data_IF_421689238121
#
_entry.id   IF_421689238121
#
_cell.length_a   1.000
_cell.length_b   1.000
_cell.length_c   1.000
_cell.angle_alpha   90.00
_cell.angle_beta   90.00
_cell.angle_gamma   90.00
#
_symmetry.space_group_name_H-M   'P 1'
#
loop_
_entity.id
_entity.type
_entity.pdbx_description
1 polymer ?
#
# COMPACT_ATOMS: atom_id res chain seq x y z
N UNK A 1 -15.90 -25.04 23.86
CA UNK A 1 -15.64 -24.27 22.80
C UNK A 1 -16.97 -23.93 22.57
N UNK A 2 -17.06 -22.61 22.15
CA UNK A 2 -18.19 -21.89 21.68
C UNK A 2 -17.80 -21.54 20.38
N UNK A 3 -18.86 -21.45 18.82
CA UNK A 3 -18.44 -21.14 17.67
C UNK A 3 -17.57 -19.78 17.49
N UNK A 4 -17.84 -18.61 18.29
CA UNK A 4 -17.08 -17.97 18.58
C UNK A 4 -15.46 -18.10 18.77
N UNK A 5 -15.20 -18.59 19.78
CA UNK A 5 -14.09 -19.25 20.11
C UNK A 5 -13.30 -19.90 18.88
N UNK A 6 -14.12 -21.20 18.16
CA UNK A 6 -13.31 -22.03 17.26
C UNK A 6 -13.10 -21.05 16.23
N UNK A 7 -13.59 -20.03 15.44
CA UNK A 7 -13.54 -19.03 14.72
C UNK A 7 -12.31 -17.85 15.14
N UNK A 8 -12.17 -17.55 15.88
CA UNK A 8 -11.00 -16.85 16.48
C UNK A 8 -10.14 -17.63 16.31
N UNK A 9 -9.72 -19.01 16.70
CA UNK A 9 -8.73 -19.99 16.82
C UNK A 9 -7.94 -20.35 15.30
N UNK A 10 -9.57 -20.35 14.45
CA UNK A 10 -9.07 -20.67 13.12
C UNK A 10 -8.31 -19.46 12.13
N UNK A 11 -8.65 -17.84 12.94
CA UNK A 11 -8.20 -16.82 12.17
C UNK A 11 -6.83 -16.70 13.06
N UNK A 12 -6.87 -16.80 13.64
CA UNK A 12 -5.47 -16.88 14.80
C UNK A 12 -4.10 -18.29 13.66
N UNK A 13 -4.67 -19.29 13.36
CA UNK A 13 -3.91 -20.25 12.69
C UNK A 13 -3.57 -19.64 11.55
N UNK A 14 -4.52 -19.34 10.92
CA UNK A 14 -4.29 -18.58 9.33
C UNK A 14 -3.29 -17.58 9.17
N UNK A 15 -3.39 -16.86 10.51
CA UNK A 15 -2.14 -15.62 10.46
C UNK A 15 -0.78 -16.55 10.61
N UNK A 16 -1.17 -17.22 11.62
CA UNK A 16 0.24 -18.49 11.84
C UNK A 16 0.93 -18.25 10.54
N UNK A 17 0.09 -18.79 10.02
CA UNK A 17 0.46 -19.90 8.44
C UNK A 17 0.88 -18.95 7.29
N UNK A 18 -0.25 -17.78 7.38
CA UNK A 18 0.85 -16.61 6.96
C UNK A 18 1.86 -15.68 7.30
N UNK A 19 2.45 -15.90 8.48
CA UNK A 19 4.31 -15.58 8.71
C UNK A 19 4.92 -16.86 8.37
N UNK A 20 4.74 -18.20 8.50
CA UNK A 20 5.18 -19.09 7.59
C UNK A 20 5.75 -18.62 6.10
N UNK A 21 4.15 -18.11 5.62
CA UNK A 21 4.44 -17.76 3.91
C UNK A 21 5.11 -16.91 3.73
N UNK A 22 5.37 -15.68 4.45
CA UNK A 22 5.97 -15.04 4.34
C UNK A 22 7.72 -15.11 5.09
N UNK A 23 7.92 -16.25 5.74
CA UNK A 23 9.56 -16.74 6.08
C UNK A 23 9.52 -17.58 4.67
N UNK A 24 9.01 -18.26 4.18
CA UNK A 24 9.34 -19.04 3.25
C UNK A 24 9.79 -17.75 1.59
N UNK A 25 8.52 -17.24 1.73
CA UNK A 25 9.16 -16.17 0.67
C UNK A 25 10.48 -15.24 0.83
N UNK A 26 10.37 -14.92 2.19
CA UNK A 26 11.57 -14.23 1.77
C UNK A 26 12.98 -15.18 1.91
N UNK A 27 12.81 -16.17 2.29
CA UNK A 27 13.95 -17.10 1.71
C UNK A 27 13.89 -17.55 0.13
N UNK A 28 12.69 -17.55 -0.30
CA UNK A 28 13.34 -17.61 -1.58
C UNK A 28 13.38 -16.53 -2.45
N UNK A 29 13.07 -15.01 -2.03
CA UNK A 29 13.46 -13.97 -2.57
C UNK A 29 15.18 -13.35 -2.41
N UNK A 30 15.59 -14.26 -1.63
CA UNK A 30 17.13 -14.04 -0.70
C UNK A 30 17.52 -14.70 -2.13
N UNK A 31 16.97 -15.94 -2.28
CA UNK A 31 17.57 -17.40 -3.21
C UNK A 31 17.57 -16.41 -4.60
N UNK A 32 16.40 -15.91 -5.12
CA UNK A 32 16.17 -15.25 -6.29
C UNK A 32 17.23 -13.77 -6.52
N UNK A 33 17.42 -13.03 -5.68
CA UNK A 33 18.55 -12.22 -5.62
C UNK A 33 20.36 -12.66 -5.40
N UNK A 34 20.97 -13.80 -4.94
CA UNK A 34 21.49 -14.49 -4.99
C UNK A 34 21.76 -14.91 -6.76
N UNK A 35 20.77 -15.68 -7.21
CA UNK A 35 20.91 -16.16 -8.77
C UNK A 35 20.41 -14.91 -9.56
N UNK A 36 20.50 -14.09 -9.51
CA UNK A 36 19.96 -12.96 -10.39
C UNK A 36 21.79 -12.55 -11.05
N UNK A 37 22.35 -12.99 -10.77
CA UNK A 37 24.05 -12.61 -10.79
C UNK A 37 24.68 -13.65 -11.90
N UNK A 38 23.93 -14.51 -12.32
CA UNK A 38 24.41 -15.52 -13.41
C UNK A 38 23.97 -15.04 -15.06
N UNK A 39 24.28 -14.29 -16.13
CA UNK A 39 24.15 -14.34 -17.20
C UNK A 39 24.48 -12.85 -17.89
N UNK A 40 25.15 -13.01 -19.41
CA UNK A 40 26.42 -12.55 -19.87
C UNK A 40 26.31 -10.66 -20.12
N UNK A 41 25.37 -9.99 -20.01
CA UNK A 41 25.66 -8.50 -20.02
C UNK A 41 24.66 -7.20 -19.15
N UNK A 42 23.86 -7.47 -18.40
CA UNK A 42 23.14 -7.07 -17.58
C UNK A 42 21.99 -7.80 -17.10
N UNK A 43 21.43 -8.69 -16.32
CA UNK A 43 20.22 -9.11 -16.34
C UNK A 43 18.98 -8.27 -15.29
N UNK A 44 18.14 -8.50 -14.91
CA UNK A 44 17.17 -7.49 -14.63
C UNK A 44 16.64 -8.07 -13.49
N UNK A 45 15.87 -8.16 -12.57
CA UNK A 45 15.21 -8.98 -11.81
C UNK A 45 13.86 -8.75 -12.18
N UNK A 46 12.60 -9.41 -12.16
CA UNK A 46 11.53 -9.66 -12.74
C UNK A 46 10.93 -8.49 -11.48
N UNK A 47 11.26 -8.84 -10.26
CA UNK A 47 10.55 -8.16 -9.29
C UNK A 47 11.22 -7.15 -8.72
N UNK A 48 11.29 -5.54 -8.42
CA UNK A 48 12.47 -4.87 -7.79
C UNK A 48 11.99 -4.66 -6.24
N UNK A 49 11.10 -5.34 -5.61
CA UNK A 49 10.94 -4.92 -4.34
C UNK A 49 10.24 -6.39 -4.00
N UNK A 50 10.20 -6.48 -2.38
CA UNK A 50 9.81 -7.78 -1.62
C UNK A 50 8.39 -7.52 -1.39
N UNK A 51 7.70 -6.23 -1.35
CA UNK A 51 6.34 -5.82 -1.30
C UNK A 51 5.49 -6.48 -2.82
N UNK A 52 6.58 -6.69 -4.43
CA UNK A 52 5.90 -6.76 -5.25
C UNK A 52 6.12 -8.24 -5.47
N UNK A 53 6.92 -9.14 -5.18
CA UNK A 53 6.67 -10.35 -4.98
C UNK A 53 5.83 -11.14 -4.08
N UNK A 54 5.80 -10.76 -2.72
CA UNK A 54 4.75 -10.91 -1.81
C UNK A 54 4.26 -9.80 -0.76
N UNK A 55 3.07 -9.56 -0.81
CA UNK A 55 2.52 -8.39 -0.39
C UNK A 55 1.22 -9.07 0.92
N UNK A 56 2.18 -8.95 1.86
CA UNK A 56 1.72 -9.85 3.23
C UNK A 56 -0.13 -8.80 4.06
N UNK A 57 0.42 -7.79 3.53
CA UNK A 57 -1.09 -6.81 3.97
C UNK A 57 -2.11 -7.42 3.21
N UNK A 58 -1.95 -7.54 2.13
CA UNK A 58 -3.28 -8.19 0.87
C UNK A 58 -3.59 -9.50 1.76
N UNK A 59 -2.52 -10.61 2.26
CA UNK A 59 -3.17 -11.44 2.65
C UNK A 59 -3.62 -11.84 3.93
N UNK A 60 -2.99 -10.36 4.61
CA UNK A 60 -4.13 -10.47 5.98
C UNK A 60 -5.17 -9.75 5.99
N UNK A 61 -5.37 -9.24 4.73
CA UNK A 61 -6.23 -8.28 4.72
C UNK A 61 -7.81 -9.26 4.18
N UNK A 62 -7.42 -10.38 3.59
CA UNK A 62 -8.17 -11.59 2.84
C UNK A 62 -8.52 -12.50 4.06
N UNK A 63 -7.62 -12.89 5.13
CA UNK A 63 -7.93 -14.03 6.26
C UNK A 63 -8.99 -12.67 6.76
N UNK A 64 -8.44 -11.68 7.56
CA UNK A 64 -9.54 -10.64 8.00
C UNK A 64 -11.10 -10.62 7.66
N UNK A 65 -11.43 -10.47 6.30
CA UNK A 65 -12.73 -10.40 5.86
C UNK A 65 -13.44 -11.96 5.78
N UNK A 66 -12.46 -12.87 5.83
CA UNK A 66 -13.14 -14.13 6.20
C UNK A 66 -13.60 -14.42 7.09
N UNK A 67 -13.24 -14.02 7.85
CA UNK A 67 -14.01 -14.12 10.12
C UNK A 67 -14.70 -12.75 10.06
N UNK A 68 -15.16 -11.88 8.98
CA UNK A 68 -15.92 -10.87 9.35
C UNK A 68 -15.68 -9.80 10.67
N UNK A 69 -14.08 -9.36 10.53
CA UNK A 69 -13.65 -8.21 10.73
C UNK A 69 -13.13 -7.37 10.12
N UNK A 70 -14.40 -6.62 9.52
CA UNK A 70 -14.36 -5.37 8.37
C UNK A 70 -13.45 -4.60 9.04
N UNK A 71 -14.25 -3.72 10.40
CA UNK A 71 -14.04 -3.20 10.92
C UNK A 71 -12.40 -3.14 11.49
N UNK A 72 -11.52 -3.91 11.48
CA UNK A 72 -10.00 -3.85 11.43
C UNK A 72 -9.49 -3.93 9.75
N UNK A 73 -9.87 -3.53 9.13
CA UNK A 73 -9.35 -3.66 7.99
C UNK A 73 -8.89 -1.83 7.68
N UNK A 74 -8.06 -1.60 7.38
CA UNK A 74 -7.24 -0.52 7.18
C UNK A 74 -7.29 0.30 5.66
N UNK A 75 -8.67 0.72 5.48
CA UNK A 75 -8.58 1.07 3.96
C UNK A 75 -7.38 1.04 3.57
N UNK A 76 -7.69 0.86 2.17
CA UNK A 76 -6.18 0.98 1.12
C UNK A 76 -6.80 2.57 0.89
N UNK A 77 -6.84 3.45 1.44
CA UNK A 77 -7.34 4.45 0.50
C UNK A 77 -6.16 4.72 -0.93
N UNK A 78 -6.01 4.61 -1.66
CA UNK A 78 -5.52 4.45 -3.10
C UNK A 78 -4.67 5.85 -3.11
N UNK A 79 -3.68 5.31 -3.58
CA UNK A 79 -2.80 6.53 -3.90
C UNK A 79 -3.38 7.84 -4.52
N UNK A 80 -4.37 7.53 -5.43
CA UNK A 80 -5.31 8.48 -6.20
C UNK A 80 -5.81 8.98 -5.59
N UNK A 81 -6.65 7.93 -4.49
CA UNK A 81 -7.56 9.08 -3.71
C UNK A 81 -7.32 9.80 -2.83
N UNK A 82 -6.13 9.69 -2.36
CA UNK A 82 -5.46 10.24 -1.67
C UNK A 82 -5.20 11.63 -2.51
N UNK A 83 -4.62 11.41 -3.66
CA UNK A 83 -3.55 12.99 -4.29
C UNK A 83 -4.99 13.36 -4.94
N UNK A 84 -6.42 12.83 -5.23
CA UNK A 84 -7.81 13.50 -5.69
C UNK A 84 -8.30 14.04 -4.27
N UNK A 85 -7.94 13.73 -3.15
CA UNK A 85 -8.45 14.46 -1.93
C UNK A 85 -7.93 15.27 -1.60
N UNK A 86 -6.41 15.33 -1.45
CA UNK A 86 -5.51 16.16 -1.29
C UNK A 86 -5.95 17.65 -2.48
N UNK A 87 -5.90 17.47 -3.66
CA UNK A 87 -6.35 18.27 -4.87
C UNK A 87 -7.62 19.35 -4.32
N UNK A 88 -8.61 17.93 -3.78
CA UNK A 88 -10.05 19.32 -3.56
C UNK A 88 -9.50 19.97 -2.50
N UNK A 89 -8.72 19.80 -1.61
CA UNK A 89 -8.76 20.53 -0.24
C UNK A 89 -8.31 21.85 -0.86
N UNK A 90 -6.87 21.50 -1.41
CA UNK A 90 -6.22 22.62 -2.01
C UNK A 90 -7.19 23.48 -2.72
N UNK A 91 -8.13 22.81 -3.75
CA UNK A 91 -8.91 23.65 -4.76
C UNK A 91 -9.54 24.83 -3.89
N UNK A 92 -10.50 24.17 -2.67
CA UNK A 92 -11.39 24.84 -1.98
C UNK A 92 -10.72 25.96 -1.11
N UNK A 93 -9.55 25.86 -0.68
CA UNK A 93 -8.66 26.71 -0.17
C UNK A 93 -8.02 27.75 -1.08
N UNK A 94 -7.89 27.58 -2.26
CA UNK A 94 -7.48 28.37 -3.22
C UNK A 94 -8.66 29.11 -3.38
N UNK A 95 -9.68 29.07 -3.54
CA UNK A 95 -11.37 29.71 -3.98
C UNK A 95 -11.62 30.08 -2.62
N UNK A 96 -11.19 30.38 -1.76
CA UNK A 96 -11.30 30.72 -0.30
C UNK A 96 -10.62 31.84 -0.26
N UNK A 97 -8.66 31.80 -0.63
CA UNK A 97 -7.97 32.72 -0.59
C UNK A 97 -8.63 33.66 -1.91
N UNK A 98 -8.96 33.19 -3.02
CA UNK A 98 -9.50 33.83 -3.96
C UNK A 98 -10.59 34.98 -3.77
N UNK A 99 -11.22 34.49 -2.94
CA UNK A 99 -12.56 35.19 -2.44
C UNK A 99 -12.47 36.22 -1.52
N UNK A 100 -11.02 35.86 -0.72
CA UNK A 100 -10.85 37.02 0.57
C UNK A 100 -9.62 37.64 -0.26
N UNK A 101 -9.38 37.68 -1.68
CA UNK A 101 -8.30 38.93 -2.04
C UNK A 101 -7.09 38.68 -2.13
N UNK A 102 -6.40 37.53 -1.23
CA UNK A 102 -4.97 37.35 -1.39
C UNK A 102 -4.03 36.18 -2.16
N UNK A 103 -4.84 36.35 -3.18
CA UNK A 103 -3.89 35.84 -4.07
C UNK A 103 -4.13 36.08 -5.45
N UNK A 104 -2.40 36.84 -5.69
CA UNK A 104 -2.33 37.44 -7.05
C UNK A 104 -2.38 36.24 -8.65
N UNK A 105 -2.81 36.38 -9.39
CA UNK A 105 -3.29 35.43 -10.43
C UNK A 105 -2.53 35.69 -11.37
N UNK A 106 -1.89 36.54 -11.26
CA UNK A 106 -1.05 37.74 -12.10
C UNK A 106 0.33 37.59 -12.00
N UNK A 107 1.06 36.58 -10.48
CA UNK A 107 2.71 37.05 -10.14
C UNK A 107 3.32 36.22 -11.33
N UNK A 108 3.00 34.93 -11.70
CA UNK A 108 3.35 34.03 -12.98
C UNK A 108 4.27 34.87 -14.25
N UNK A 109 3.37 36.53 -14.72
CA UNK A 109 3.97 37.29 -15.61
C UNK A 109 4.98 37.98 -15.10
N UNK A 110 5.02 37.69 -14.23
CA UNK A 110 6.09 39.46 -13.24
C UNK A 110 7.29 38.56 -13.28
N UNK A 111 7.42 37.40 -13.17
CA UNK A 111 8.53 36.73 -13.39
C UNK A 111 9.27 36.15 -15.04
N UNK A 112 9.12 36.59 -15.87
CA UNK A 112 9.15 36.64 -17.36
C UNK A 112 9.46 37.48 -17.82
N UNK A 113 9.50 38.72 -17.16
CA UNK A 113 10.80 39.78 -17.50
C UNK A 113 11.94 39.74 -17.15
#
# INVERSE_FOLDING_TARGET
MTLDEYYLRLEAYQLRNLQRQEELASQAWLNQTVQATVGNKNPKPKYTKFTAFFDRQAYERKIRQTFGDDYMIPEKVSKRESAAKAFFERYKEFERLKAAGKIDMTAWRKESD
#
